data_IF_741542760760
#
_entry.id   IF_741542760760
#
_cell.length_a   1.000
_cell.length_b   1.000
_cell.length_c   1.000
_cell.angle_alpha   90.00
_cell.angle_beta   90.00
_cell.angle_gamma   90.00
#
_symmetry.space_group_name_H-M   'P 1'
#
loop_
_entity.id
_entity.type
_entity.pdbx_description
1 polymer ?
#
# COMPACT_ATOMS: atom_id res chain seq x y z
N UNK A 1 22.08 -7.18 1.47
CA UNK A 1 23.51 -6.03 1.89
C UNK A 1 23.58 -6.03 0.70
N UNK A 2 23.91 -4.82 0.69
CA UNK A 2 24.99 -4.09 -0.77
C UNK A 2 26.66 -4.40 -0.34
N UNK A 3 27.86 -3.81 -1.45
CA UNK A 3 28.99 -4.16 -1.35
C UNK A 3 29.65 -3.19 -0.22
N UNK A 4 28.92 -2.69 0.67
CA UNK A 4 29.51 -1.80 1.59
C UNK A 4 28.50 -2.46 2.84
N UNK A 5 28.13 -3.64 3.34
CA UNK A 5 27.56 -4.67 4.04
C UNK A 5 26.29 -3.51 4.60
N UNK A 6 26.06 -3.05 3.95
CA UNK A 6 24.99 -1.94 4.28
C UNK A 6 23.38 -2.55 4.06
N UNK A 7 22.32 -3.20 5.24
CA UNK A 7 21.31 -3.62 4.15
C UNK A 7 20.56 -2.96 3.28
N UNK A 8 19.90 -3.68 1.83
CA UNK A 8 19.81 -2.84 1.06
C UNK A 8 18.07 -2.51 1.19
N UNK A 9 17.64 -1.70 0.26
CA UNK A 9 16.20 -1.29 0.48
C UNK A 9 15.29 -2.57 0.43
N UNK A 10 14.90 -3.11 1.34
CA UNK A 10 14.02 -3.91 1.80
C UNK A 10 14.84 -5.20 2.12
N UNK A 11 15.49 -5.34 2.68
CA UNK A 11 16.31 -5.85 3.42
C UNK A 11 16.01 -6.75 4.92
N UNK A 12 15.91 -7.69 5.59
CA UNK A 12 15.06 -7.83 6.46
C UNK A 12 15.52 -7.88 7.43
N UNK A 13 14.55 -7.43 8.34
CA UNK A 13 14.69 -6.64 9.51
C UNK A 13 15.27 -7.43 10.84
N UNK A 14 16.47 -7.08 11.10
CA UNK A 14 17.54 -8.02 11.86
C UNK A 14 18.00 -7.48 13.25
N UNK A 15 18.25 -7.29 14.03
CA UNK A 15 18.83 -7.10 15.50
C UNK A 15 19.56 -5.83 15.15
N UNK A 16 20.60 -6.45 14.59
CA UNK A 16 21.93 -5.35 14.49
C UNK A 16 20.86 -4.27 13.47
N UNK A 17 20.56 -4.14 12.77
CA UNK A 17 19.59 -3.06 12.22
C UNK A 17 18.61 -2.07 12.86
N UNK A 18 18.24 -2.72 13.95
CA UNK A 18 17.43 -2.06 14.99
C UNK A 18 17.61 -1.25 16.20
N UNK A 19 18.89 -1.79 16.46
CA UNK A 19 19.96 -1.25 17.43
C UNK A 19 20.84 0.14 17.00
N UNK A 20 21.10 -0.22 15.55
CA UNK A 20 22.20 1.09 14.83
C UNK A 20 21.33 1.91 14.58
N UNK A 21 19.81 1.64 14.32
CA UNK A 21 19.12 2.59 14.18
C UNK A 21 18.73 3.98 14.81
N UNK A 22 18.20 2.74 16.66
CA UNK A 22 18.04 3.36 17.67
C UNK A 22 19.31 4.19 18.28
N UNK A 23 20.07 3.89 17.74
CA UNK A 23 21.54 4.61 18.62
C UNK A 23 21.83 5.74 17.82
N UNK A 24 21.31 5.88 16.77
CA UNK A 24 21.44 6.69 15.41
C UNK A 24 20.60 8.42 16.45
N UNK A 25 19.40 7.60 16.98
CA UNK A 25 18.06 8.43 17.60
C UNK A 25 18.70 9.15 19.01
N UNK A 26 19.65 8.79 20.15
CA UNK A 26 20.35 9.04 20.92
C UNK A 26 20.77 10.78 20.90
N UNK A 27 21.04 10.97 19.86
CA UNK A 27 21.80 12.23 19.64
C UNK A 27 20.92 13.34 18.83
N UNK A 28 19.44 12.67 18.77
CA UNK A 28 18.61 13.93 18.13
C UNK A 28 18.33 14.85 19.39
N UNK A 29 18.25 16.12 19.07
CA UNK A 29 18.01 17.08 19.91
C UNK A 29 16.57 17.82 19.20
N UNK A 30 15.39 18.07 20.09
CA UNK A 30 15.30 17.68 21.35
C UNK A 30 15.30 16.07 21.98
N UNK A 31 15.71 16.01 23.19
CA UNK A 31 15.44 14.55 23.86
C UNK A 31 13.91 13.93 23.14
N UNK A 32 14.25 12.73 22.42
CA UNK A 32 12.87 12.07 22.18
C UNK A 32 12.20 11.68 23.62
N UNK A 33 11.29 11.32 23.90
CA UNK A 33 9.83 10.45 24.54
C UNK A 33 9.69 8.94 23.87
N UNK A 34 9.37 9.07 22.37
CA UNK A 34 9.45 8.00 21.80
C UNK A 34 10.00 7.45 20.38
N UNK A 35 10.86 6.28 19.79
CA UNK A 35 11.48 6.25 18.92
C UNK A 35 10.65 4.70 17.99
N UNK A 36 10.35 4.97 17.16
CA UNK A 36 9.09 3.91 16.35
C UNK A 36 10.05 3.73 15.21
N UNK A 37 10.51 2.36 15.02
CA UNK A 37 10.85 2.18 13.45
C UNK A 37 9.59 0.89 12.93
N UNK A 38 9.35 2.14 11.90
CA UNK A 38 8.20 1.81 11.00
C UNK A 38 8.42 1.06 9.65
N UNK A 39 7.93 -0.07 9.58
CA UNK A 39 8.19 -0.65 8.05
C UNK A 39 7.00 -1.75 8.03
N UNK A 40 6.93 -1.99 6.76
CA UNK A 40 5.73 -2.55 5.08
C UNK A 40 5.86 -4.43 5.81
N UNK A 41 7.51 -4.52 6.34
CA UNK A 41 7.42 -6.20 6.31
C UNK A 41 6.41 -6.77 7.02
N UNK A 42 5.94 -8.08 6.92
CA UNK A 42 5.29 -9.13 7.43
C UNK A 42 5.62 -8.92 8.98
N UNK A 43 4.71 -9.05 10.02
CA UNK A 43 5.10 -9.45 11.13
C UNK A 43 6.37 -10.59 11.43
N UNK A 44 7.04 -10.40 12.31
CA UNK A 44 7.76 -11.26 12.97
C UNK A 44 8.09 -11.53 14.35
N UNK A 45 7.98 -12.34 15.16
CA UNK A 45 7.77 -12.78 16.27
C UNK A 45 9.47 -12.01 16.93
N UNK A 46 10.24 -12.83 16.30
CA UNK A 46 11.44 -13.05 16.48
C UNK A 46 12.10 -11.29 16.45
N UNK A 47 11.86 -10.53 15.58
CA UNK A 47 11.99 -9.04 15.66
C UNK A 47 11.53 -8.67 16.86
N UNK A 48 10.35 -8.62 16.69
CA UNK A 48 9.12 -8.16 17.92
C UNK A 48 10.04 -8.21 19.55
N UNK A 49 10.28 -9.81 19.59
CA UNK A 49 10.86 -9.83 20.88
C UNK A 49 12.40 -9.29 21.63
N UNK A 50 12.90 -8.72 19.72
CA UNK A 50 14.47 -7.95 20.09
C UNK A 50 14.21 -6.42 20.64
N UNK A 51 13.03 -6.35 19.60
CA UNK A 51 12.70 -4.86 20.30
C UNK A 51 11.93 -4.40 21.34
N UNK A 52 11.36 -5.68 22.18
CA UNK A 52 10.57 -5.85 23.44
C UNK A 52 11.90 -5.57 24.44
N UNK A 53 13.08 -6.37 24.02
CA UNK A 53 14.07 -6.67 24.65
C UNK A 53 15.15 -5.28 24.82
N UNK A 54 15.41 -4.25 23.80
CA UNK A 54 16.02 -3.00 23.23
C UNK A 54 15.29 -2.02 24.10
N UNK A 55 13.79 -2.06 24.05
CA UNK A 55 12.98 -1.35 24.63
C UNK A 55 12.95 -0.87 26.51
N UNK A 56 13.33 -2.23 27.02
CA UNK A 56 13.34 -2.89 28.71
C UNK A 56 14.51 -2.03 28.75
N UNK A 57 15.70 -1.78 27.77
CA UNK A 57 16.99 -1.65 28.24
C UNK A 57 16.68 -0.11 28.65
N UNK A 58 16.50 0.54 27.18
CA UNK A 58 16.65 2.13 26.74
C UNK A 58 15.95 2.08 28.26
N UNK A 59 14.16 2.27 28.65
CA UNK A 59 14.07 2.44 29.46
C UNK A 59 14.85 1.87 31.25
N UNK A 60 15.13 1.39 31.47
CA UNK A 60 16.30 1.12 31.99
C UNK A 60 16.95 2.37 32.27
N UNK A 61 17.81 2.40 30.79
CA UNK A 61 18.51 3.85 31.45
C UNK A 61 17.77 5.62 31.05
N UNK A 62 16.62 5.46 31.55
CA UNK A 62 15.85 6.64 31.32
C UNK A 62 15.76 7.41 29.71
N UNK A 63 16.12 6.71 29.12
CA UNK A 63 15.88 6.79 27.57
C UNK A 63 14.53 6.91 26.91
N UNK A 64 14.46 6.75 25.79
CA UNK A 64 13.06 7.70 25.38
C UNK A 64 12.68 5.73 24.94
N UNK A 65 11.35 5.35 24.74
CA UNK A 65 10.85 3.98 24.26
C UNK A 65 10.86 4.02 23.28
N UNK A 66 11.18 2.41 22.48
CA UNK A 66 11.19 1.78 21.23
C UNK A 66 10.16 0.90 21.13
N UNK A 67 9.38 1.12 19.81
CA UNK A 67 8.68 0.51 19.67
C UNK A 67 8.84 -0.09 17.76
N UNK A 68 8.31 -0.85 17.51
CA UNK A 68 8.63 -1.78 16.29
C UNK A 68 6.98 -1.69 15.81
N UNK A 69 6.82 -1.09 14.84
CA UNK A 69 5.53 -0.88 13.88
C UNK A 69 5.27 -1.56 12.52
N UNK A 70 4.49 -3.01 12.20
CA UNK A 70 4.60 -3.66 11.21
C UNK A 70 3.26 -3.03 10.05
N UNK A 71 2.83 -2.77 9.29
CA UNK A 71 1.94 -2.76 8.25
C UNK A 71 0.51 -3.07 9.16
N UNK A 72 0.21 -4.19 9.22
CA UNK A 72 -0.67 -4.66 10.00
C UNK A 72 -1.22 -3.78 11.59
N UNK A 73 0.05 -3.41 12.19
CA UNK A 73 -0.24 -2.54 12.90
C UNK A 73 -0.61 -0.63 12.73
N UNK A 74 0.09 -0.14 11.26
CA UNK A 74 -0.53 1.06 10.99
C UNK A 74 -2.21 0.59 10.60
N UNK A 75 -2.86 -0.20 10.16
CA UNK A 75 -4.27 -0.44 9.69
C UNK A 75 -5.18 -0.90 10.84
N UNK A 76 -4.39 -1.23 11.76
CA UNK A 76 -5.21 -1.77 12.98
C UNK A 76 -5.16 -0.33 14.15
N UNK A 77 -4.27 0.31 13.86
CA UNK A 77 -4.23 1.50 14.89
C UNK A 77 -4.82 2.76 13.82
N UNK A 78 -4.87 3.09 12.62
CA UNK A 78 -5.96 3.46 11.68
C UNK A 78 -7.22 3.52 12.00
N UNK A 79 -7.64 1.94 11.89
CA UNK A 79 -8.76 1.53 11.97
C UNK A 79 -9.68 1.76 13.67
N UNK A 80 -8.71 2.14 14.78
CA UNK A 80 -9.50 2.36 16.10
C UNK A 80 -9.79 3.55 16.10
N UNK A 81 -9.29 4.72 15.29
CA UNK A 81 -9.91 6.19 15.15
C UNK A 81 -10.60 6.46 13.81
N UNK A 82 -12.08 6.25 14.22
CA UNK A 82 -12.79 6.72 13.21
C UNK A 82 -12.57 8.39 12.65
N UNK A 83 -12.13 8.92 13.40
CA UNK A 83 -11.89 10.59 12.48
C UNK A 83 -10.78 10.68 11.43
N UNK A 84 -9.94 9.73 11.98
CA UNK A 84 -8.35 9.67 11.36
C UNK A 84 -9.05 8.81 10.26
N UNK A 85 -10.34 7.35 9.81
CA UNK A 85 -10.70 6.61 9.09
C UNK A 85 -11.62 7.57 8.11
N UNK A 86 -12.34 8.40 8.59
CA UNK A 86 -12.74 9.44 8.02
C UNK A 86 -12.28 10.40 7.11
N UNK A 87 -11.08 10.96 7.48
CA UNK A 87 -9.87 11.77 7.18
C UNK A 87 -9.20 11.34 5.32
N UNK A 88 -9.01 9.86 6.23
CA UNK A 88 -8.21 9.01 5.10
C UNK A 88 -8.87 7.61 4.02
N UNK A 89 -9.84 7.86 4.45
CA UNK A 89 -10.91 6.88 4.10
C UNK A 89 -11.97 7.53 3.65
N UNK A 90 -12.50 8.75 3.73
CA UNK A 90 -13.39 9.69 3.21
C UNK A 90 -13.49 9.61 1.61
N UNK A 91 -11.85 9.17 1.38
CA UNK A 91 -11.62 9.71 -0.48
C UNK A 91 -11.44 8.04 -0.75
N UNK A 92 -11.67 6.44 0.08
CA UNK A 92 -11.37 5.50 -0.29
C UNK A 92 -13.03 4.66 -0.08
N UNK A 93 -13.91 5.15 1.09
CA UNK A 93 -15.13 4.40 1.33
C UNK A 93 -15.98 5.38 0.57
N UNK A 94 -16.54 4.36 -0.30
CA UNK A 94 -17.58 3.94 -0.87
C UNK A 94 -18.86 4.77 -0.10
N UNK A 95 -19.43 5.57 -0.14
CA UNK A 95 -21.02 6.01 0.73
C UNK A 95 -21.84 5.90 -0.13
N UNK A 96 -21.93 5.86 -0.70
CA UNK A 96 -23.38 5.87 -2.15
C UNK A 96 -23.07 4.69 -3.41
N UNK A 97 -23.68 4.63 -4.38
CA UNK A 97 -24.04 3.97 -4.86
C UNK A 97 -23.55 5.21 -6.44
N UNK A 98 -23.17 6.13 -5.95
CA UNK A 98 -22.19 6.92 -6.99
C UNK A 98 -20.88 7.03 -6.79
N UNK A 99 -20.61 7.14 -5.43
CA UNK A 99 -19.10 6.95 -4.97
C UNK A 99 -18.11 5.42 -5.43
N UNK A 100 -19.37 4.68 -5.89
CA UNK A 100 -18.89 2.80 -6.03
C UNK A 100 -18.50 3.46 -7.60
N UNK A 101 -19.68 3.75 -8.61
CA UNK A 101 -19.55 3.72 -10.02
C UNK A 101 -18.33 4.94 -10.02
N UNK A 102 -18.14 5.84 -9.36
CA UNK A 102 -17.14 6.67 -9.29
C UNK A 102 -15.37 5.81 -9.45
N UNK A 103 -15.08 5.15 -8.53
CA UNK A 103 -14.63 4.00 -8.09
C UNK A 103 -14.17 3.20 -9.25
N UNK A 104 -15.16 2.51 -9.88
CA UNK A 104 -15.08 1.90 -10.98
C UNK A 104 -14.70 2.23 -12.16
N UNK A 105 -15.24 3.56 -12.25
CA UNK A 105 -15.07 4.31 -13.42
C UNK A 105 -13.60 4.89 -13.14
N UNK A 106 -13.04 5.39 -12.13
CA UNK A 106 -11.40 5.76 -12.08
C UNK A 106 -10.68 4.47 -12.12
N UNK A 107 -10.82 3.50 -11.60
CA UNK A 107 -10.58 2.26 -11.74
C UNK A 107 -10.11 1.96 -13.22
N UNK A 108 -11.11 1.91 -14.38
CA UNK A 108 -11.19 1.85 -16.01
C UNK A 108 -10.17 2.86 -16.50
N UNK A 109 -10.60 4.05 -15.99
CA UNK A 109 -9.86 5.18 -16.64
C UNK A 109 -8.12 4.63 -16.26
N UNK A 110 -7.86 4.43 -14.97
CA UNK A 110 -6.34 4.37 -14.65
C UNK A 110 -5.78 3.06 -15.74
N UNK A 111 -6.97 2.04 -16.12
CA UNK A 111 -6.01 0.80 -16.69
C UNK A 111 -5.74 1.45 -18.11
N UNK A 112 -6.42 2.64 -18.61
CA UNK A 112 -5.99 2.84 -19.75
C UNK A 112 -5.21 3.84 -19.72
N UNK A 113 -4.83 4.55 -18.90
CA UNK A 113 -3.59 5.42 -18.89
C UNK A 113 -2.49 4.90 -18.34
N UNK A 114 -2.31 3.77 -18.49
CA UNK A 114 -0.83 3.72 -18.24
C UNK A 114 0.33 3.34 -19.74
N UNK A 115 1.50 3.37 -19.43
CA UNK A 115 1.97 3.89 -20.75
C UNK A 115 2.01 3.03 -21.68
N UNK A 116 1.80 1.98 -21.80
CA UNK A 116 1.08 0.69 -22.70
C UNK A 116 0.38 1.34 -23.84
N UNK A 117 -0.10 2.39 -23.15
CA UNK A 117 -0.92 2.29 -24.30
C UNK A 117 -1.41 4.46 -24.37
N UNK A 118 -0.35 5.04 -23.41
CA UNK A 118 -0.36 6.11 -24.08
C UNK A 118 1.20 6.71 -25.09
N UNK A 119 1.78 5.88 -24.88
CA UNK A 119 3.41 5.68 -25.70
C UNK A 119 3.49 5.05 -26.90
N UNK A 120 4.05 5.85 -28.04
CA UNK A 120 3.98 5.29 -29.23
C UNK A 120 4.69 3.83 -30.03
N UNK A 121 3.64 3.09 -30.65
CA UNK A 121 3.80 1.43 -30.67
C UNK A 121 4.92 0.90 -30.78
N UNK A 122 5.52 2.28 -31.46
CA UNK A 122 7.18 1.73 -31.98
C UNK A 122 8.44 2.37 -30.79
N UNK A 123 7.94 2.76 -29.57
CA UNK A 123 8.50 2.75 -28.55
C UNK A 123 8.04 1.84 -27.21
N UNK A 124 6.71 0.79 -27.05
CA UNK A 124 6.33 -0.03 -26.67
C UNK A 124 6.69 -1.11 -26.49
N UNK A 125 7.34 -1.75 -25.76
CA UNK A 125 7.38 -3.59 -25.98
C UNK A 125 5.95 -4.65 -25.94
N UNK A 126 5.97 -5.34 -26.96
CA UNK A 126 4.86 -5.92 -27.31
C UNK A 126 3.95 -6.82 -26.14
N UNK A 127 5.57 -7.29 -25.01
CA UNK A 127 4.58 -8.00 -24.20
C UNK A 127 4.03 -7.38 -23.13
N UNK A 128 4.68 -6.21 -23.04
CA UNK A 128 4.15 -4.87 -21.80
C UNK A 128 2.63 -4.67 -22.10
N UNK A 129 2.67 -4.43 -23.81
CA UNK A 129 1.45 -4.03 -24.06
C UNK A 129 0.37 -5.29 -24.18
N UNK A 130 0.86 -6.41 -24.56
CA UNK A 130 -0.17 -7.49 -24.24
C UNK A 130 -0.31 -7.93 -22.65
N UNK A 131 0.48 -7.37 -21.72
CA UNK A 131 0.21 -7.50 -20.08
C UNK A 131 -0.51 -6.84 -19.57
N UNK A 132 -0.53 -5.43 -20.65
CA UNK A 132 -0.91 -4.33 -19.83
C UNK A 132 -3.04 -4.31 -20.68
N UNK A 133 -2.52 -4.89 -21.17
CA UNK A 133 -4.49 -5.55 -22.16
C UNK A 133 -4.80 -6.85 -21.48
N UNK A 134 -4.15 -7.58 -20.53
CA UNK A 134 -4.78 -8.88 -19.78
C UNK A 134 -5.06 -7.75 -18.34
N UNK A 135 -4.24 -7.00 -17.91
CA UNK A 135 -4.71 -5.96 -16.82
C UNK A 135 -5.52 -5.79 -16.72
N UNK A 136 -5.69 -4.40 -17.98
CA UNK A 136 -7.17 -4.09 -17.91
C UNK A 136 -8.10 -4.72 -18.28
N UNK A 137 -8.45 -6.06 -18.96
CA UNK A 137 -9.49 -7.09 -18.96
C UNK A 137 -9.74 -7.75 -17.51
N UNK A 138 -8.71 -7.91 -16.77
CA UNK A 138 -8.63 -8.23 -15.48
C UNK A 138 -9.48 -7.28 -14.72
N UNK A 139 -9.07 -5.96 -14.62
CA UNK A 139 -9.49 -4.76 -13.73
C UNK A 139 -11.47 -4.50 -14.31
N UNK A 140 -11.34 -4.47 -15.44
CA UNK A 140 -13.01 -4.38 -16.10
C UNK A 140 -13.67 -5.22 -15.12
N UNK A 141 -13.31 -6.42 -15.26
CA UNK A 141 -14.22 -8.06 -14.61
C UNK A 141 -14.16 -8.07 -12.85
N UNK A 142 -13.06 -7.61 -12.56
CA UNK A 142 -12.86 -7.95 -11.10
C UNK A 142 -12.67 -6.50 -10.32
N UNK A 143 -13.00 -5.41 -10.74
CA UNK A 143 -12.37 -4.12 -10.27
C UNK A 143 -10.75 -4.07 -9.52
N UNK A 144 -10.32 -5.02 -9.98
CA UNK A 144 -8.81 -4.87 -9.05
C UNK A 144 -7.71 -5.06 -10.47
N UNK A 145 -6.90 -3.91 -10.14
CA UNK A 145 -5.64 -3.20 -10.98
C UNK A 145 -4.32 -3.51 -10.24
N UNK A 146 -3.54 -3.97 -11.12
CA UNK A 146 -2.44 -4.71 -10.61
C UNK A 146 -1.28 -3.94 -11.17
N UNK A 147 -0.49 -3.43 -10.13
CA UNK A 147 1.36 -2.70 -11.02
C UNK A 147 1.92 -3.87 -11.81
N UNK A 148 2.25 -3.71 -13.11
CA UNK A 148 3.29 -4.01 -14.21
C UNK A 148 4.85 -4.63 -13.21
N UNK A 149 5.06 -4.59 -12.27
CA UNK A 149 6.86 -5.09 -12.18
C UNK A 149 6.23 -5.82 -10.38
N UNK A 150 5.76 -4.94 -9.22
CA UNK A 150 5.41 -6.12 -8.44
C UNK A 150 4.04 -6.26 -8.04
N UNK A 151 3.33 -6.77 -9.37
CA UNK A 151 2.09 -7.24 -9.38
C UNK A 151 1.22 -7.26 -8.11
N UNK A 152 1.66 -5.97 -7.62
CA UNK A 152 0.04 -5.52 -6.39
C UNK A 152 -0.53 -4.78 -6.59
N UNK A 153 -1.89 -4.53 -6.14
CA UNK A 153 -3.36 -3.88 -6.11
C UNK A 153 -2.61 -2.32 -6.27
N UNK A 154 -2.84 -1.65 -7.35
CA UNK A 154 -2.42 -0.74 -7.04
C UNK A 154 -3.82 0.27 -7.13
N UNK A 155 -4.74 -0.60 -7.39
CA UNK A 155 -6.13 0.49 -7.06
C UNK A 155 -7.65 -0.87 -7.26
N UNK A 156 -8.20 -0.73 -6.11
CA UNK A 156 -9.69 -1.90 -5.96
C UNK A 156 -10.99 -1.02 -5.84
N UNK A 157 -11.97 -1.76 -6.72
CA UNK A 157 -13.21 -1.24 -6.77
C UNK A 157 -13.69 -2.32 -6.25
N UNK A 158 -15.01 -2.11 -6.03
CA UNK A 158 -16.37 -3.16 -5.19
C UNK A 158 -16.59 -4.03 -6.93
N UNK A 159 -15.96 -4.78 -7.49
CA UNK A 159 -16.42 -5.61 -8.76
C UNK A 159 -16.06 -4.56 -9.62
N UNK A 160 -16.33 -5.04 -11.19
CA UNK A 160 -15.99 -4.66 -11.84
C UNK A 160 -17.09 -3.67 -12.47
N UNK A 161 -17.28 -3.34 -13.54
CA UNK A 161 -18.31 -2.49 -14.99
C UNK A 161 -19.55 -3.00 -14.20
N UNK A 162 -19.68 -4.72 -14.26
CA UNK A 162 -21.02 -4.61 -13.83
C UNK A 162 -21.64 -4.35 -12.90
N UNK A 163 -20.64 -3.55 -11.86
CA UNK A 163 -21.14 -3.06 -10.39
C UNK A 163 -21.56 -1.55 -10.28
N UNK A 164 -21.25 -1.20 -11.66
CA UNK A 164 -22.39 0.21 -11.77
C UNK A 164 -23.62 0.22 -11.31
N UNK A 165 -24.26 1.27 -11.01
CA UNK A 165 -25.32 1.37 -10.20
C UNK A 165 -26.49 2.08 -11.17
N UNK A 166 -25.83 3.39 -11.39
CA UNK A 166 -26.48 3.83 -12.66
C UNK A 166 -27.17 3.46 -13.04
N UNK A 167 -28.66 3.27 -12.97
CA UNK A 167 -29.53 2.93 -13.86
C UNK A 167 -29.32 3.42 -15.89
N UNK A 168 -29.06 4.87 -16.09
CA UNK A 168 -29.21 4.76 -17.58
C UNK A 168 -27.71 3.70 -18.21
N UNK A 169 -26.64 3.91 -17.06
CA UNK A 169 -24.94 3.05 -17.76
C UNK A 169 -25.73 1.63 -17.70
N UNK A 170 -26.45 0.97 -16.94
CA UNK A 170 -26.73 -0.29 -16.78
C UNK A 170 -27.76 -0.45 -17.97
N UNK A 171 -28.38 0.08 -18.60
CA UNK A 171 -29.17 0.02 -19.68
C UNK A 171 -28.87 0.09 -20.70
N UNK A 172 -27.71 1.17 -21.45
CA UNK A 172 -26.97 0.83 -22.65
C UNK A 172 -25.77 -0.28 -21.99
N UNK A 173 -25.15 -0.50 -21.42
CA UNK A 173 -24.31 -2.02 -21.03
C UNK A 173 -24.97 -3.35 -21.55
N UNK A 174 -26.03 -3.21 -21.26
CA UNK A 174 -27.14 -4.77 -21.61
C UNK A 174 -27.07 -4.38 -22.93
N UNK A 175 -27.19 -3.86 -23.60
CA UNK A 175 -27.39 -3.42 -25.50
C UNK A 175 -25.83 -4.29 -25.79
N UNK A 176 -24.66 -3.79 -25.17
CA UNK A 176 -23.66 -4.11 -25.85
C UNK A 176 -23.10 -5.58 -25.52
N UNK A 177 -23.81 -6.55 -24.68
CA UNK A 177 -23.56 -7.89 -24.20
C UNK A 177 -24.49 -8.80 -24.72
N UNK A 178 -25.15 -8.22 -26.01
CA UNK A 178 -25.99 -9.31 -26.97
C UNK A 178 -25.03 -9.42 -28.59
#
# INVERSE_FOLDING_TARGET
MDQNNQPLPGGPIDRKLLRSEADKALFFAPKLDVWILATTAKRDAKIQRQARLLDAEHRLAGRFQVLLWFWDDYVTWLNAYSDLQRQYYDQIGIRNARDQDRLILETIATAFHRPAFTDPLGQEHFDDFLQALKDTQAALRTGELVDRQSRHVIRKAVGGWRYLDDPAWKAGLKDLGR
#
